data_IF_037165090290
#
_entry.id   IF_037165090290
#
_cell.length_a   1.000
_cell.length_b   1.000
_cell.length_c   1.000
_cell.angle_alpha   90.00
_cell.angle_beta   90.00
_cell.angle_gamma   90.00
#
_symmetry.space_group_name_H-M   'P 1'
#
loop_
_entity.id
_entity.type
_entity.pdbx_description
1 polymer ?
#
# COMPACT_ATOMS: atom_id res chain seq x y z
N UNK A 1 7.84 17.50 -23.45
CA UNK A 1 9.07 17.47 -22.53
C UNK A 1 10.62 17.07 -23.20
N UNK A 2 11.30 18.00 -23.13
CA UNK A 2 12.30 18.26 -23.36
C UNK A 2 13.36 19.11 -22.37
N UNK A 3 14.58 19.12 -22.39
CA UNK A 3 15.44 19.73 -21.57
C UNK A 3 14.70 21.22 -21.55
N UNK A 4 14.90 21.60 -20.45
CA UNK A 4 14.58 23.58 -20.95
C UNK A 4 12.86 23.78 -20.53
N UNK A 5 11.92 22.62 -20.54
CA UNK A 5 10.78 23.13 -20.25
C UNK A 5 11.02 23.64 -19.01
N UNK A 6 9.60 24.40 -18.52
CA UNK A 6 9.57 25.27 -17.09
C UNK A 6 7.80 24.74 -16.84
N UNK A 7 7.39 24.37 -15.70
CA UNK A 7 5.78 24.47 -15.45
C UNK A 7 5.61 25.12 -13.95
N UNK A 8 4.87 25.49 -14.28
CA UNK A 8 4.30 26.75 -13.07
C UNK A 8 3.67 25.90 -11.45
N UNK A 9 2.94 24.83 -12.12
CA UNK A 9 2.57 23.56 -10.75
C UNK A 9 3.09 22.73 -11.34
N UNK A 10 2.91 21.48 -10.07
CA UNK A 10 2.90 20.50 -10.51
C UNK A 10 2.40 19.45 -11.18
N UNK A 11 0.75 19.51 -10.81
CA UNK A 11 0.12 19.40 -11.51
C UNK A 11 -0.10 19.24 -13.34
N UNK A 12 0.60 20.40 -13.81
CA UNK A 12 0.63 20.98 -15.12
C UNK A 12 1.91 20.16 -15.42
N UNK A 13 3.11 19.61 -14.89
CA UNK A 13 4.38 18.38 -15.00
C UNK A 13 3.51 17.15 -15.41
N UNK A 14 2.74 16.80 -14.64
CA UNK A 14 1.99 15.24 -14.16
C UNK A 14 1.65 15.36 -15.41
N UNK A 15 0.65 16.24 -15.94
CA UNK A 15 -0.12 16.04 -16.81
C UNK A 15 1.05 15.55 -18.19
N UNK A 16 1.78 16.75 -18.47
CA UNK A 16 2.70 16.23 -19.23
C UNK A 16 3.41 15.14 -19.30
N UNK A 17 3.87 15.15 -17.96
CA UNK A 17 4.33 13.56 -17.85
C UNK A 17 3.49 12.27 -18.41
N UNK A 18 2.25 12.48 -18.16
CA UNK A 18 1.17 11.19 -18.60
C UNK A 18 1.59 11.02 -19.95
N UNK A 19 1.13 12.21 -20.55
CA UNK A 19 1.33 12.21 -22.27
C UNK A 19 2.92 11.64 -22.34
N UNK A 20 3.55 12.03 -22.13
CA UNK A 20 5.07 11.53 -22.23
C UNK A 20 5.10 10.32 -22.17
N UNK A 21 4.66 9.80 -21.02
CA UNK A 21 4.43 8.18 -20.67
C UNK A 21 3.62 7.59 -21.81
N UNK A 22 2.69 7.74 -22.14
CA UNK A 22 1.57 7.19 -23.05
C UNK A 22 2.17 7.06 -24.96
N UNK A 23 2.93 8.16 -24.60
CA UNK A 23 3.47 8.14 -26.58
C UNK A 23 4.87 7.26 -26.18
N UNK A 24 5.57 6.98 -25.52
CA UNK A 24 6.68 6.80 -25.31
C UNK A 24 6.72 5.32 -24.69
N UNK A 25 5.71 4.78 -24.39
CA UNK A 25 4.94 3.46 -23.40
C UNK A 25 6.40 3.48 -22.53
N UNK A 26 6.89 4.24 -21.74
CA UNK A 26 7.48 3.81 -20.48
C UNK A 26 6.53 4.45 -19.14
N UNK A 27 6.81 4.33 -17.84
CA UNK A 27 6.87 4.33 -16.87
C UNK A 27 7.74 4.94 -15.62
N UNK A 28 7.56 6.00 -15.12
CA UNK A 28 8.60 6.44 -14.28
C UNK A 28 8.10 6.48 -12.54
N UNK A 29 8.78 6.45 -11.82
CA UNK A 29 9.07 6.42 -10.02
C UNK A 29 9.61 7.35 -9.65
N UNK A 30 9.40 8.30 -8.46
CA UNK A 30 9.59 9.43 -7.94
C UNK A 30 11.40 8.50 -7.17
N UNK A 31 12.44 8.26 -7.61
CA UNK A 31 13.33 8.08 -7.22
C UNK A 31 13.85 8.52 -6.08
N UNK A 32 14.34 9.86 -5.98
CA UNK A 32 14.58 11.32 -4.45
C UNK A 32 13.77 12.01 -5.36
N UNK A 33 13.57 13.32 -4.20
CA UNK A 33 12.70 14.51 -3.89
C UNK A 33 12.88 15.24 -2.62
N UNK A 34 12.90 16.64 -3.03
CA UNK A 34 12.93 17.55 -1.94
C UNK A 34 11.81 18.50 -2.11
N UNK A 35 11.09 18.89 -0.73
CA UNK A 35 10.19 19.58 -0.85
C UNK A 35 10.17 20.99 -0.58
N UNK A 36 9.92 22.30 -0.62
CA UNK A 36 10.16 22.85 -1.27
C UNK A 36 10.14 23.69 0.37
N UNK A 37 9.30 23.60 1.24
CA UNK A 37 8.89 23.77 2.35
C UNK A 37 10.31 23.73 2.96
N UNK A 38 10.76 22.24 2.67
CA UNK A 38 12.16 21.39 3.88
C UNK A 38 13.60 22.21 3.17
N UNK A 39 13.16 23.08 2.19
CA UNK A 39 14.92 23.67 1.42
C UNK A 39 14.86 24.72 2.12
N UNK A 40 13.25 25.92 2.60
CA UNK A 40 13.67 27.20 2.66
C UNK A 40 14.75 27.77 3.46
N UNK A 41 15.13 27.12 5.06
CA UNK A 41 16.33 27.43 5.32
C UNK A 41 17.80 27.37 4.43
N UNK A 42 17.66 26.52 3.57
CA UNK A 42 19.07 26.75 3.18
C UNK A 42 18.95 26.79 1.79
N UNK A 43 18.21 27.38 1.38
CA UNK A 43 17.62 28.27 -0.29
C UNK A 43 16.76 29.26 0.20
N UNK A 44 16.84 30.62 1.03
CA UNK A 44 15.99 31.68 1.60
C UNK A 44 15.22 32.06 0.00
N UNK A 45 15.61 31.66 -1.34
CA UNK A 45 14.94 32.08 -2.48
C UNK A 45 13.49 31.03 -2.28
N UNK A 46 13.32 30.22 -1.90
CA UNK A 46 12.21 29.36 -1.78
C UNK A 46 11.01 30.11 -0.77
N UNK A 47 11.42 30.87 -0.06
CA UNK A 47 10.51 31.52 0.92
C UNK A 47 9.29 32.18 0.31
N UNK A 48 9.65 32.67 -1.22
CA UNK A 48 9.15 33.32 -1.71
C UNK A 48 8.11 32.48 -3.54
N UNK A 49 8.63 30.96 -2.60
CA UNK A 49 8.29 30.26 -3.69
C UNK A 49 6.47 29.95 -3.90
N UNK A 50 6.09 30.00 -4.49
CA UNK A 50 4.23 29.44 -5.02
C UNK A 50 3.96 28.09 -4.01
N UNK A 51 2.96 28.74 -3.66
CA UNK A 51 2.20 27.19 -2.60
C UNK A 51 2.00 26.02 -3.19
N UNK A 52 2.13 26.03 -4.43
CA UNK A 52 1.68 25.31 -5.72
C UNK A 52 2.87 24.54 -5.71
N UNK A 53 4.27 24.93 -5.80
CA UNK A 53 5.42 24.51 -6.03
C UNK A 53 6.04 23.63 -4.46
N UNK A 54 5.08 22.12 -5.21
CA UNK A 54 5.01 20.79 -4.34
C UNK A 54 6.48 20.77 -3.99
N UNK A 55 7.91 20.86 -4.69
CA UNK A 55 9.18 20.18 -4.74
C UNK A 55 9.79 21.41 -4.62
N UNK A 56 11.56 21.36 -4.11
CA UNK A 56 12.19 21.87 -5.02
C UNK A 56 12.77 21.45 -5.58
N UNK A 57 13.62 19.99 -5.70
CA UNK A 57 13.65 19.36 -7.24
C UNK A 57 13.22 17.81 -6.76
N UNK A 58 12.71 17.08 -7.83
CA UNK A 58 12.40 15.69 -8.48
C UNK A 58 13.35 15.32 -9.28
N UNK A 59 13.53 13.52 -8.83
CA UNK A 59 14.18 12.83 -9.56
C UNK A 59 13.32 11.84 -10.11
N UNK A 60 12.99 11.24 -11.15
CA UNK A 60 12.10 10.20 -11.67
C UNK A 60 13.11 9.59 -12.32
N UNK A 61 12.82 8.17 -11.97
CA UNK A 61 13.74 6.86 -12.71
C UNK A 61 12.84 5.79 -13.35
N UNK A 62 13.00 5.45 -14.36
CA UNK A 62 12.13 4.45 -15.05
C UNK A 62 12.03 3.40 -14.17
N UNK A 63 10.94 3.00 -14.17
CA UNK A 63 10.30 1.62 -13.25
C UNK A 63 11.25 0.10 -13.30
N UNK A 64 11.56 -0.14 -14.19
CA UNK A 64 13.07 -1.01 -14.45
C UNK A 64 14.63 0.10 -14.07
N UNK A 65 14.35 1.07 -13.62
CA UNK A 65 15.85 1.71 -12.88
C UNK A 65 16.01 0.73 -11.58
N UNK A 66 17.44 1.03 -11.65
CA UNK A 66 18.07 0.17 -10.01
C UNK A 66 18.20 -0.93 -10.11
N UNK A 67 18.52 -1.57 -8.86
CA UNK A 67 18.39 -2.77 -8.56
C UNK A 67 17.87 -3.27 -7.18
N UNK A 68 17.66 -4.27 -7.48
CA UNK A 68 17.10 -4.65 -5.92
C UNK A 68 17.88 -5.36 -4.95
N UNK A 69 17.78 -4.47 -3.34
CA UNK A 69 18.63 -5.18 -2.90
C UNK A 69 17.83 -5.49 -1.45
N UNK A 70 17.85 -6.76 -0.99
CA UNK A 70 17.81 -7.44 -0.15
C UNK A 70 18.10 -6.80 0.91
N UNK A 71 16.95 -6.59 2.14
CA UNK A 71 17.68 -6.70 3.33
C UNK A 71 18.33 -7.43 4.31
N UNK A 72 19.33 -6.77 5.27
CA UNK A 72 20.37 -8.08 5.69
C UNK A 72 19.84 -9.02 6.08
N UNK A 73 18.67 -8.85 7.09
CA UNK A 73 17.84 -9.53 7.91
C UNK A 73 16.69 -10.75 7.28
N UNK A 74 16.96 -10.87 5.80
CA UNK A 74 16.11 -11.81 5.51
C UNK A 74 16.98 -13.80 5.22
N UNK A 75 16.70 -14.59 5.46
CA UNK A 75 17.09 -15.69 5.37
C UNK A 75 16.94 -16.35 4.37
N UNK A 76 16.47 -15.25 3.02
CA UNK A 76 16.34 -15.74 1.57
C UNK A 76 15.29 -17.05 1.38
N UNK A 77 14.30 -17.51 2.15
CA UNK A 77 13.70 -18.42 1.73
C UNK A 77 12.74 -18.63 0.85
N UNK A 78 12.46 -17.54 -0.30
CA UNK A 78 11.85 -16.93 -0.79
C UNK A 78 12.09 -16.40 -2.00
N UNK A 79 11.79 -16.72 -3.38
CA UNK A 79 12.03 -15.81 -4.49
C UNK A 79 11.42 -15.13 -4.42
N UNK A 80 11.71 -13.58 -4.51
CA UNK A 80 11.49 -12.47 -5.34
C UNK A 80 11.38 -11.73 -6.71
N UNK A 81 10.75 -12.04 -7.40
CA UNK A 81 11.09 -11.18 -9.06
C UNK A 81 10.87 -9.90 -8.78
N UNK A 82 11.85 -9.13 -9.43
CA UNK A 82 11.73 -7.73 -9.15
C UNK A 82 11.77 -7.13 -10.87
N UNK A 83 11.17 -5.88 -11.09
CA UNK A 83 10.98 -5.58 -12.30
C UNK A 83 12.36 -4.53 -12.30
N UNK A 84 13.19 -4.89 -11.69
CA UNK A 84 14.90 -3.61 -11.48
C UNK A 84 16.00 -4.52 -12.47
N UNK A 85 16.05 -3.77 -13.66
CA UNK A 85 17.02 -4.31 -14.70
C UNK A 85 18.21 -3.35 -14.67
N UNK A 86 17.94 -2.47 -13.68
CA UNK A 86 19.53 -1.40 -14.12
C UNK A 86 19.06 -0.09 -15.35
N UNK A 87 18.00 -0.05 -15.42
CA UNK A 87 17.76 1.36 -16.66
C UNK A 87 17.98 2.40 -15.89
N UNK A 88 18.85 3.39 -16.88
CA UNK A 88 19.57 4.46 -16.39
C UNK A 88 18.47 5.18 -16.86
N UNK A 89 17.48 5.29 -17.64
CA UNK A 89 16.72 6.56 -18.04
C UNK A 89 16.27 7.23 -16.48
N UNK A 90 16.25 8.60 -16.55
CA UNK A 90 15.45 9.21 -15.67
C UNK A 90 15.76 10.86 -16.02
N UNK A 91 14.54 11.92 -15.07
CA UNK A 91 14.23 13.15 -15.68
C UNK A 91 14.58 13.51 -13.88
N UNK A 92 14.82 14.65 -14.42
CA UNK A 92 15.44 15.88 -13.05
C UNK A 92 14.64 16.99 -13.53
N UNK A 93 14.08 17.51 -12.50
CA UNK A 93 13.36 18.70 -12.29
C UNK A 93 13.81 19.33 -10.97
N UNK A 94 14.33 20.80 -11.34
CA UNK A 94 14.59 21.56 -9.73
C UNK A 94 13.86 23.14 -10.24
N UNK A 95 13.40 23.58 -8.96
CA UNK A 95 12.88 24.95 -8.78
C UNK A 95 13.74 25.98 -9.48
N UNK A 96 13.55 26.79 -10.29
CA UNK A 96 14.17 27.81 -10.52
C UNK A 96 14.50 28.81 -10.21
N UNK A 97 15.13 29.81 -10.45
CA UNK A 97 16.07 31.04 -9.87
C UNK A 97 14.90 31.61 -8.88
N UNK A 98 13.95 31.72 -9.47
CA UNK A 98 13.28 32.77 -8.48
C UNK A 98 11.91 31.76 -7.59
N UNK A 99 12.11 30.34 -7.57
CA UNK A 99 11.04 29.60 -6.78
C UNK A 99 9.43 29.64 -7.53
N UNK A 100 9.28 29.80 -8.56
CA UNK A 100 8.17 30.16 -9.01
C UNK A 100 7.60 28.75 -9.52
N UNK A 101 8.54 28.22 -10.71
CA UNK A 101 8.18 27.14 -11.26
C UNK A 101 9.06 26.00 -11.42
N UNK A 102 9.10 24.63 -11.83
CA UNK A 102 9.86 23.56 -11.48
C UNK A 102 10.37 23.30 -13.14
N UNK A 103 12.11 23.46 -13.52
CA UNK A 103 12.50 23.60 -14.60
C UNK A 103 13.29 22.11 -14.88
N UNK A 104 12.80 21.43 -16.04
CA UNK A 104 13.34 20.09 -16.85
C UNK A 104 15.07 20.84 -16.99
N UNK A 105 15.79 20.28 -16.07
CA UNK A 105 17.39 20.33 -16.12
C UNK A 105 17.78 19.34 -16.99
N UNK A 106 17.75 18.47 -16.70
CA UNK A 106 18.48 16.69 -16.97
C UNK A 106 17.85 15.75 -17.25
N UNK A 107 17.61 15.30 -18.21
CA UNK A 107 17.13 14.11 -19.13
C UNK A 107 17.75 13.06 -19.49
N UNK A 108 17.37 11.77 -19.50
CA UNK A 108 18.31 10.52 -20.01
C UNK A 108 16.93 9.65 -20.63
N UNK A 109 16.87 9.52 -21.74
CA UNK A 109 15.96 8.88 -22.31
C UNK A 109 16.21 7.02 -22.88
N UNK A 110 17.14 7.34 -22.76
CA UNK A 110 18.17 5.62 -22.97
C UNK A 110 17.39 4.87 -21.93
N UNK A 111 16.95 3.71 -22.86
CA UNK A 111 16.76 2.55 -22.06
C UNK A 111 17.18 1.52 -22.44
N UNK A 112 17.36 0.29 -21.48
CA UNK A 112 18.31 -0.75 -21.64
C UNK A 112 17.43 -1.80 -21.60
N UNK A 113 15.81 -1.76 -22.06
CA UNK A 113 14.69 -2.54 -22.13
C UNK A 113 13.68 -2.30 -22.97
N UNK A 114 12.68 -3.71 -23.69
CA UNK A 114 11.84 -2.89 -24.65
C UNK A 114 10.71 -2.38 -24.24
N UNK A 115 10.60 -1.90 -25.38
CA UNK A 115 9.10 -0.91 -24.78
C UNK A 115 8.40 -0.92 -26.07
N UNK A 116 6.96 -1.02 -25.56
CA UNK A 116 5.70 -1.66 -26.11
C UNK A 116 4.53 -1.34 -25.34
N UNK A 117 3.93 -0.59 -26.19
CA UNK A 117 1.90 -0.49 -25.45
C UNK A 117 1.56 -1.47 -25.09
N UNK A 118 2.00 -3.05 -25.04
CA UNK A 118 1.55 -4.07 -24.40
C UNK A 118 1.95 -4.17 -23.04
N UNK A 119 3.54 -4.37 -23.31
CA UNK A 119 4.44 -4.48 -22.01
C UNK A 119 4.15 -2.50 -20.76
N UNK A 120 3.19 -1.50 -21.53
CA UNK A 120 3.05 -0.84 -20.84
C UNK A 120 1.88 -0.65 -20.04
N UNK A 121 1.22 -1.06 -20.35
CA UNK A 121 -0.48 -1.94 -20.10
C UNK A 121 -0.12 -2.80 -19.04
N UNK A 122 0.74 -3.55 -19.29
CA UNK A 122 0.59 -4.18 -17.71
C UNK A 122 1.62 -4.04 -16.79
N UNK A 123 2.25 -2.84 -17.16
CA UNK A 123 2.78 -2.29 -15.75
C UNK A 123 1.99 -2.03 -14.77
N UNK A 124 2.20 -2.10 -13.53
CA UNK A 124 1.30 -2.28 -11.89
C UNK A 124 0.85 -1.21 -11.64
N UNK A 125 1.56 0.18 -12.02
CA UNK A 125 0.92 1.34 -12.14
C UNK A 125 -0.41 1.75 -13.02
N UNK A 126 -0.29 0.85 -14.39
CA UNK A 126 -0.95 1.24 -15.41
C UNK A 126 -2.40 0.69 -14.88
N UNK A 127 -2.35 -0.64 -14.26
CA UNK A 127 -3.28 -1.90 -13.97
C UNK A 127 -3.68 -0.67 -12.37
N UNK A 128 -3.84 -0.16 -12.09
CA UNK A 128 -4.54 0.70 -10.89
C UNK A 128 -5.64 1.08 -11.33
N UNK A 129 -6.51 0.70 -10.30
CA UNK A 129 -7.85 1.20 -10.28
C UNK A 129 -8.37 2.39 -9.42
N UNK A 130 -9.25 3.33 -9.32
CA UNK A 130 -9.58 4.38 -8.66
C UNK A 130 -9.92 3.46 -7.02
N UNK A 131 -10.02 4.94 -6.22
CA UNK A 131 -10.65 4.56 -4.90
C UNK A 131 -12.13 3.67 -5.30
N UNK A 132 -13.11 4.54 -6.62
CA UNK A 132 -14.49 4.31 -6.26
C UNK A 132 -14.31 2.51 -6.96
N UNK A 133 -13.38 2.36 -7.72
CA UNK A 133 -13.92 1.11 -8.47
C UNK A 133 -13.24 -0.11 -7.41
N UNK A 134 -11.79 0.60 -6.20
CA UNK A 134 -11.82 -0.40 -5.41
C UNK A 134 -12.68 -1.03 -4.64
N UNK A 135 -13.54 -0.04 -4.21
CA UNK A 135 -14.74 -0.49 -3.07
C UNK A 135 -16.16 -1.48 -3.97
N UNK A 136 -16.03 -1.11 -5.12
CA UNK A 136 -16.97 -1.93 -6.02
C UNK A 136 -16.47 -3.21 -5.77
N UNK A 137 -14.95 -3.53 -6.49
CA UNK A 137 -14.48 -4.52 -6.57
C UNK A 137 -14.41 -5.48 -4.92
N UNK A 138 -14.43 -4.64 -4.00
CA UNK A 138 -14.61 -5.06 -2.15
C UNK A 138 -16.31 -5.78 -2.24
N UNK A 139 -16.97 -4.65 -2.55
CA UNK A 139 -18.12 -5.01 -2.19
C UNK A 139 -18.48 -6.76 -3.15
N UNK A 140 -18.28 -7.34 -4.69
CA UNK A 140 -18.43 -8.29 -4.99
C UNK A 140 -17.93 -9.30 -5.01
N UNK A 141 -16.48 -8.88 -4.28
CA UNK A 141 -15.67 -10.00 -3.50
C UNK A 141 -16.29 -10.25 -2.36
N UNK A 142 -17.09 -9.06 -1.45
CA UNK A 142 -18.06 -9.82 -0.28
C UNK A 142 -19.08 -10.31 -0.50
N UNK A 143 -19.75 -10.40 -1.74
CA UNK A 143 -20.79 -11.26 -2.21
C UNK A 143 -20.42 -12.57 -2.86
N UNK A 144 -19.33 -13.08 -3.10
CA UNK A 144 -18.29 -14.22 -3.44
C UNK A 144 -18.52 -14.32 -4.42
N UNK A 145 -19.27 -13.36 -5.49
CA UNK A 145 -18.88 -13.54 -7.00
C UNK A 145 -17.33 -14.24 -7.53
N UNK A 146 -17.91 -14.54 -8.46
CA UNK A 146 -16.57 -15.04 -9.51
C UNK A 146 -15.06 -14.10 -9.50
N UNK A 147 -14.36 -14.35 -9.00
CA UNK A 147 -13.33 -13.59 -9.57
C UNK A 147 -13.26 -13.18 -11.79
N UNK A 148 -13.51 -14.56 -12.31
CA UNK A 148 -13.29 -14.20 -13.81
C UNK A 148 -14.39 -12.88 -13.98
N UNK A 149 -15.28 -13.11 -13.92
CA UNK A 149 -16.32 -11.95 -14.13
C UNK A 149 -16.20 -10.73 -13.22
N UNK A 150 -15.71 -10.78 -12.06
CA UNK A 150 -15.24 -9.50 -11.77
C UNK A 150 -14.17 -8.51 -12.55
N UNK A 151 -12.89 -9.54 -13.31
CA UNK A 151 -12.32 -9.00 -14.19
C UNK A 151 -12.58 -8.77 -15.27
N UNK A 152 -13.33 -9.20 -15.90
CA UNK A 152 -14.14 -9.05 -17.49
C UNK A 152 -14.94 -8.12 -16.63
N UNK A 153 -15.90 -7.41 -15.69
CA UNK A 153 -16.41 -6.00 -15.91
C UNK A 153 -15.35 -5.04 -15.36
N UNK A 154 -14.59 -5.16 -14.81
CA UNK A 154 -13.96 -3.88 -14.54
C UNK A 154 -13.14 -4.13 -15.85
N UNK A 155 -12.42 -4.74 -16.62
CA UNK A 155 -11.99 -4.41 -17.75
C UNK A 155 -12.82 -4.01 -18.61
N UNK A 156 -13.63 -4.32 -19.13
CA UNK A 156 -15.06 -3.58 -19.98
C UNK A 156 -15.12 -1.97 -19.13
N UNK A 157 -15.53 -2.02 -17.92
CA UNK A 157 -15.92 -0.43 -17.27
C UNK A 157 -14.45 0.30 -17.61
N UNK A 158 -13.50 0.15 -17.23
CA UNK A 158 -11.91 0.84 -17.23
C UNK A 158 -11.00 0.81 -18.62
N UNK A 159 -11.51 -0.17 -19.05
CA UNK A 159 -10.27 -0.15 -20.25
C UNK A 159 -9.49 -0.52 -20.02
N UNK A 160 -8.56 -0.86 -18.65
CA UNK A 160 -7.13 -1.37 -18.28
C UNK A 160 -7.35 -2.89 -18.46
N UNK A 161 -6.03 -3.17 -18.07
CA UNK A 161 -5.40 -4.48 -18.04
C UNK A 161 -5.57 -4.86 -16.56
N UNK A 162 -6.69 -5.59 -16.03
CA UNK A 162 -6.94 -5.60 -14.46
C UNK A 162 -6.19 -7.60 -14.60
N UNK A 163 -5.34 -8.10 -13.49
CA UNK A 163 -5.47 -8.91 -13.35
C UNK A 163 -5.93 -9.89 -12.32
N UNK A 164 -6.21 -11.05 -11.75
CA UNK A 164 -7.01 -11.69 -10.90
C UNK A 164 -6.12 -11.79 -9.52
N UNK A 165 -4.69 -11.76 -9.98
CA UNK A 165 -3.93 -11.35 -8.68
C UNK A 165 -4.48 -10.04 -7.81
N UNK A 166 -4.48 -9.18 -8.95
CA UNK A 166 -5.05 -7.38 -8.30
C UNK A 166 -6.07 -7.37 -7.95
N UNK A 167 -6.82 -8.14 -8.50
CA UNK A 167 -8.61 -8.69 -7.95
C UNK A 167 -8.39 -9.23 -6.02
N UNK A 168 -7.46 -10.13 -6.25
CA UNK A 168 -7.49 -10.76 -4.84
C UNK A 168 -6.69 -9.70 -4.02
N UNK A 169 -5.47 -9.16 -4.31
CA UNK A 169 -4.88 -8.17 -3.56
C UNK A 169 -5.68 -6.97 -2.81
N UNK A 170 -6.60 -6.34 -3.95
CA UNK A 170 -7.30 -5.23 -3.44
C UNK A 170 -8.06 -5.84 -2.26
N UNK A 171 -8.84 -7.27 -2.35
CA UNK A 171 -9.61 -8.54 -1.15
C UNK A 171 -8.69 -7.57 -0.16
N UNK A 172 -7.40 -8.55 -0.47
CA UNK A 172 -7.10 -8.93 1.16
C UNK A 172 -6.21 -7.22 1.83
N UNK A 173 -5.78 -6.44 1.16
CA UNK A 173 -5.60 -4.80 1.53
C UNK A 173 -6.20 -4.19 1.97
N UNK A 174 -8.02 -4.28 1.45
CA UNK A 174 -9.39 -3.82 1.35
C UNK A 174 -9.62 -4.18 2.69
N UNK A 175 -9.76 -5.37 3.16
CA UNK A 175 -10.39 -5.66 4.37
C UNK A 175 -9.61 -4.69 5.42
N UNK A 176 -10.38 -4.12 5.89
CA UNK A 176 -10.05 -2.98 7.03
C UNK A 176 -9.58 -4.32 7.86
N UNK A 177 -8.39 -4.29 8.69
CA UNK A 177 -7.77 -5.35 9.68
C UNK A 177 -9.21 -5.20 11.13
N UNK A 178 -9.53 -6.53 10.71
CA UNK A 178 -10.55 -6.28 11.52
C UNK A 178 -9.73 -6.28 13.25
N UNK A 179 -9.73 -4.76 14.01
CA UNK A 179 -9.74 -4.58 14.90
C UNK A 179 -11.22 -5.54 15.32
N UNK A 180 -11.30 -6.43 15.59
CA UNK A 180 -12.31 -7.39 16.27
C UNK A 180 -11.80 -7.03 17.62
N UNK A 181 -11.95 -6.16 18.51
CA UNK A 181 -11.87 -5.88 19.42
C UNK A 181 -12.05 -6.91 20.17
N UNK A 182 -11.34 -7.22 21.34
CA UNK A 182 -11.59 -8.38 22.05
C UNK A 182 -12.61 -8.41 23.03
N UNK A 183 -13.49 -7.12 23.37
CA UNK A 183 -14.56 -6.72 23.55
C UNK A 183 -15.34 -7.29 22.85
N UNK A 184 -15.70 -7.44 21.36
CA UNK A 184 -16.57 -7.60 19.91
C UNK A 184 -16.66 -9.14 20.14
N UNK A 185 -15.26 -10.07 19.94
CA UNK A 185 -14.92 -11.36 20.29
C UNK A 185 -15.96 -12.14 21.65
N UNK A 186 -15.86 -11.64 23.16
CA UNK A 186 -16.06 -11.67 24.40
C UNK A 186 -17.58 -11.26 24.23
N UNK A 187 -18.21 -10.10 23.21
CA UNK A 187 -19.72 -10.31 23.21
C UNK A 187 -20.37 -11.46 22.77
N UNK A 188 -19.53 -11.84 21.11
CA UNK A 188 -20.01 -12.93 20.62
C UNK A 188 -19.70 -14.20 21.03
N UNK A 189 -19.15 -14.44 22.20
CA UNK A 189 -18.97 -16.18 22.51
C UNK A 189 -19.92 -15.96 23.77
N UNK A 190 -20.39 -14.81 24.67
CA UNK A 190 -21.63 -14.59 25.71
C UNK A 190 -22.57 -14.59 24.84
N UNK A 191 -22.82 -14.12 23.47
CA UNK A 191 -24.55 -14.37 23.14
C UNK A 191 -24.38 -16.18 22.48
N UNK A 192 -23.41 -16.06 21.93
CA UNK A 192 -23.59 -17.81 21.10
C UNK A 192 -23.83 -18.64 21.95
N UNK A 193 -22.92 -19.10 22.85
CA UNK A 193 -22.71 -20.15 23.91
C UNK A 193 -23.49 -19.56 25.14
N UNK A 194 -23.81 -18.90 25.78
CA UNK A 194 -24.15 -17.90 26.86
C UNK A 194 -23.50 -18.37 28.06
N UNK A 195 -21.98 -18.22 27.62
CA UNK A 195 -20.90 -18.06 28.29
C UNK A 195 -20.68 -17.21 29.11
N UNK A 196 -19.84 -17.40 30.67
CA UNK A 196 -19.21 -15.95 31.25
C UNK A 196 -17.70 -16.21 30.53
N UNK A 197 -17.87 -14.82 30.28
CA UNK A 197 -16.45 -14.78 30.16
C UNK A 197 -15.58 -13.70 30.43
N UNK A 198 -14.55 -13.60 31.16
CA UNK A 198 -13.50 -12.89 32.10
C UNK A 198 -12.25 -12.74 31.63
N UNK A 199 -11.71 -11.16 30.98
CA UNK A 199 -10.38 -11.06 30.95
C UNK A 199 -9.30 -10.57 32.22
N UNK A 200 -8.30 -10.77 31.63
CA UNK A 200 -7.14 -10.44 33.12
C UNK A 200 -6.11 -9.97 31.95
N UNK A 201 -6.09 -8.72 32.66
CA UNK A 201 -4.74 -7.66 32.15
C UNK A 201 -3.81 -7.41 33.20
N UNK A 202 -2.81 -6.92 32.78
CA UNK A 202 -1.51 -6.75 33.63
C UNK A 202 -1.15 -4.81 34.11
N UNK A 203 -0.76 -4.67 35.21
CA UNK A 203 -0.87 -2.92 35.21
C UNK A 203 -0.43 -2.33 34.25
N UNK A 204 0.02 -2.57 32.87
CA UNK A 204 0.53 -2.02 31.64
C UNK A 204 -0.55 -2.35 30.45
N UNK A 205 -1.51 -2.82 30.68
CA UNK A 205 -2.84 -3.37 29.65
C UNK A 205 -2.36 -4.42 28.97
N UNK A 206 -1.68 -5.28 29.10
CA UNK A 206 -1.45 -6.20 28.60
C UNK A 206 -2.16 -7.74 28.66
N UNK A 207 -2.80 -8.27 27.71
CA UNK A 207 -3.63 -9.72 27.87
C UNK A 207 -2.88 -10.24 28.84
N UNK A 208 -3.20 -10.94 29.95
CA UNK A 208 -2.51 -11.95 30.77
C UNK A 208 -3.37 -13.31 30.40
N UNK A 209 -4.33 -13.29 30.19
CA UNK A 209 -5.15 -14.28 30.06
C UNK A 209 -7.09 -14.00 30.11
N UNK A 210 -7.51 -15.17 29.26
CA UNK A 210 -8.73 -14.98 28.94
C UNK A 210 -9.70 -16.38 29.66
N UNK A 211 -10.39 -16.20 30.65
CA UNK A 211 -11.18 -17.25 31.17
C UNK A 211 -12.88 -17.35 31.26
N UNK A 212 -13.03 -18.46 30.37
CA UNK A 212 -13.73 -18.83 29.05
C UNK A 212 -15.03 -20.22 30.47
N UNK A 213 -15.88 -19.75 30.66
CA UNK A 213 -17.08 -20.83 31.91
C UNK A 213 -18.17 -21.07 30.94
N UNK A 214 -18.73 -22.33 30.36
CA UNK A 214 -19.43 -22.95 30.51
C UNK A 214 -20.73 -22.78 31.26
N UNK A 215 -22.59 -23.20 30.53
CA UNK A 215 -23.42 -23.43 31.45
C UNK A 215 -22.98 -24.45 32.71
N UNK A 216 -22.45 -25.67 32.07
CA UNK A 216 -21.96 -26.90 32.51
C UNK A 216 -20.97 -26.90 33.30
N UNK A 217 -19.82 -26.14 33.28
CA UNK A 217 -18.95 -25.84 34.15
C UNK A 217 -19.54 -24.98 35.24
N UNK A 218 -20.23 -24.22 35.22
CA UNK A 218 -21.07 -23.79 36.28
C UNK A 218 -21.88 -24.39 37.23
N UNK A 219 -22.66 -25.13 36.66
CA UNK A 219 -23.42 -26.55 37.01
C UNK A 219 -22.64 -27.64 38.00
N UNK A 220 -21.78 -27.93 37.13
CA UNK A 220 -20.76 -28.72 38.11
C UNK A 220 -19.75 -28.59 38.91
N UNK A 221 -19.78 -27.13 39.23
CA UNK A 221 -19.10 -26.44 40.09
C UNK A 221 -19.62 -26.15 41.33
N UNK A 222 -20.85 -25.82 41.18
CA UNK A 222 -22.02 -25.72 41.87
C UNK A 222 -22.18 -26.91 42.70
N UNK A 223 -22.33 -27.68 41.82
CA UNK A 223 -22.69 -29.33 42.40
C UNK A 223 -21.83 -30.05 43.40
N UNK A 224 -19.92 -29.63 43.14
CA UNK A 224 -18.69 -30.18 43.51
C UNK A 224 -17.95 -29.17 43.83
N UNK A 225 -17.88 -28.79 44.69
CA UNK A 225 -16.88 -27.40 44.76
C UNK A 225 -16.14 -27.96 45.12
N UNK A 226 -15.30 -28.97 45.72
CA UNK A 226 -14.18 -29.62 46.27
C UNK A 226 -13.57 -30.06 44.24
N UNK A 227 -13.88 -30.21 43.63
CA UNK A 227 -13.49 -30.38 42.15
C UNK A 227 -12.93 -29.26 41.86
N UNK A 228 -11.49 -29.34 41.41
CA UNK A 228 -10.83 -28.08 41.30
C UNK A 228 -11.14 -28.49 39.27
N UNK A 229 -11.32 -27.10 38.70
CA UNK A 229 -11.49 -27.53 37.08
C UNK A 229 -10.26 -27.15 36.38
N UNK A 230 -9.88 -28.20 35.56
CA UNK A 230 -8.40 -27.98 35.18
C UNK A 230 -8.78 -26.82 34.15
N UNK A 231 -7.63 -26.31 34.39
CA UNK A 231 -7.39 -24.91 33.86
C UNK A 231 -6.70 -25.56 32.23
N UNK A 232 -6.83 -25.51 31.38
CA UNK A 232 -6.29 -25.40 29.70
C UNK A 232 -5.51 -24.11 29.17
N UNK A 233 -4.47 -24.06 29.80
CA UNK A 233 -3.69 -23.04 29.24
C UNK A 233 -3.20 -23.37 27.88
N UNK A 234 -3.87 -22.32 26.87
CA UNK A 234 -3.00 -22.20 25.65
C UNK A 234 -1.97 -21.57 25.73
N UNK A 235 -0.56 -21.84 26.08
CA UNK A 235 0.62 -20.97 25.62
C UNK A 235 0.24 -20.74 23.75
N UNK A 236 0.05 -19.50 23.60
CA UNK A 236 0.29 -19.16 22.11
C UNK A 236 1.70 -18.67 22.49
N UNK A 237 2.70 -19.09 21.82
CA UNK A 237 3.81 -18.68 21.57
C UNK A 237 4.46 -17.93 19.78
N UNK A 238 3.75 -16.75 20.43
CA UNK A 238 4.20 -15.87 19.02
C UNK A 238 5.64 -15.38 19.42
N UNK A 239 6.39 -16.22 18.30
CA UNK A 239 7.81 -16.01 17.55
C UNK A 239 7.84 -15.01 16.46
N UNK A 240 8.38 -13.79 17.91
CA UNK A 240 9.10 -12.39 16.86
C UNK A 240 9.44 -13.11 15.52
#
# INVERSE_FOLDING_TARGET
>A
MRVGDAFKTYADFEEALSQYKKSTFVDFYIKDSKTAKSQIRRYPKLANSSEQLKYYYVKLACVHGGSYRKKNSCQDLRSTSSMRQGCEAYIYLIANAKGDALELTRMNDEHNHEKSETLFSHLPNQRRVTPQEKMEVLELMKLKANKKLIQHKMQTKTGKVINLKDIANIYTTGKTPSHNSLSEIVEQLQNTYNCTVEISADSDQNLIGLFIQDKIMQNTFKAFPEVGNIEVYWKLDVYF
#
